data_IF_288594748297
#
_entry.id   IF_288594748297
#
_cell.length_a   1.000
_cell.length_b   1.000
_cell.length_c   1.000
_cell.angle_alpha   90.00
_cell.angle_beta   90.00
_cell.angle_gamma   90.00
#
_symmetry.space_group_name_H-M   'P 1'
#
loop_
_entity.id
_entity.type
_entity.pdbx_description
1 polymer ?
#
# COMPACT_ATOMS: atom_id res chain seq x y z
N UNK A 1 -3.10 18.11 -16.11
CA UNK A 1 -2.08 17.59 -16.27
C UNK A 1 -2.08 15.77 -15.61
N UNK A 2 -1.63 15.11 -17.08
CA UNK A 2 -2.73 12.96 -16.63
C UNK A 2 -1.06 12.99 -15.75
N UNK A 3 -0.64 13.28 -15.40
CA UNK A 3 0.78 12.52 -14.31
C UNK A 3 2.13 11.83 -15.72
N UNK A 4 1.51 11.47 -16.68
CA UNK A 4 2.25 11.05 -17.59
C UNK A 4 2.44 11.72 -18.58
N UNK A 5 3.12 13.13 -18.51
CA UNK A 5 3.57 13.65 -19.38
C UNK A 5 5.22 13.54 -19.63
N UNK A 6 6.11 13.05 -18.86
CA UNK A 6 7.74 12.94 -19.26
C UNK A 6 7.47 11.01 -19.57
N UNK A 7 6.67 10.43 -20.48
CA UNK A 7 6.52 9.26 -20.99
C UNK A 7 5.98 9.66 -21.96
N UNK A 8 6.90 9.10 -23.40
CA UNK A 8 7.03 9.15 -24.96
C UNK A 8 5.91 8.22 -25.00
N UNK A 9 4.88 7.36 -24.82
CA UNK A 9 4.24 6.24 -25.59
C UNK A 9 2.92 6.46 -25.54
N UNK A 10 2.38 8.05 -26.29
CA UNK A 10 1.37 8.47 -27.37
C UNK A 10 0.03 8.39 -26.37
N UNK A 11 -1.22 9.54 -26.56
CA UNK A 11 -2.01 9.56 -25.92
C UNK A 11 -3.27 8.54 -25.91
N UNK A 12 -3.13 7.54 -26.46
CA UNK A 12 -4.14 6.85 -26.68
C UNK A 12 -3.99 5.38 -25.18
N UNK A 13 -2.50 4.98 -25.18
CA UNK A 13 -1.65 4.35 -24.21
C UNK A 13 -1.69 4.88 -23.25
N UNK A 14 -1.65 6.17 -23.24
CA UNK A 14 -1.68 6.91 -21.76
C UNK A 14 -3.20 7.02 -21.42
N UNK A 15 -3.95 7.50 -22.26
CA UNK A 15 -5.31 7.06 -21.29
C UNK A 15 -5.99 6.02 -21.01
N UNK A 16 -5.62 4.83 -22.19
CA UNK A 16 -6.14 3.62 -20.99
C UNK A 16 -5.52 3.38 -19.86
N UNK A 17 -3.87 4.05 -19.67
CA UNK A 17 -2.89 3.63 -18.20
C UNK A 17 -3.98 4.58 -17.39
N UNK A 18 -4.24 5.62 -17.55
CA UNK A 18 -4.98 6.85 -16.64
C UNK A 18 -6.35 5.84 -16.14
N UNK A 19 -7.30 5.41 -17.09
CA UNK A 19 -8.19 4.41 -16.92
C UNK A 19 -8.15 3.58 -15.73
N UNK A 20 -7.30 2.44 -16.32
CA UNK A 20 -6.50 1.44 -15.72
C UNK A 20 -6.05 1.53 -14.02
N UNK A 21 -4.92 2.96 -14.02
CA UNK A 21 -4.84 3.05 -12.92
C UNK A 21 -5.99 3.70 -11.97
N UNK A 22 -6.77 4.61 -12.27
CA UNK A 22 -7.59 5.23 -12.02
C UNK A 22 -9.16 3.74 -11.13
N UNK A 23 -9.05 2.75 -12.11
CA UNK A 23 -10.07 1.73 -11.78
C UNK A 23 -9.37 1.34 -10.69
N UNK A 24 -7.65 0.50 -10.51
CA UNK A 24 -6.84 -0.01 -9.51
C UNK A 24 -6.87 0.73 -7.94
N UNK A 25 -7.07 2.06 -8.25
CA UNK A 25 -6.89 2.77 -6.97
C UNK A 25 -8.45 3.10 -6.88
N UNK A 26 -9.24 2.59 -7.03
CA UNK A 26 -10.85 2.90 -6.62
C UNK A 26 -11.36 4.29 -6.88
N UNK A 27 -11.02 5.00 -8.07
CA UNK A 27 -10.88 6.50 -8.71
C UNK A 27 -11.78 6.64 -9.63
N UNK A 28 -12.62 5.93 -10.57
CA UNK A 28 -12.27 5.98 -11.71
C UNK A 28 -13.86 6.56 -11.81
N UNK A 29 -14.61 6.54 -10.71
CA UNK A 29 -15.97 7.09 -10.41
C UNK A 29 -15.57 9.18 -10.11
N UNK A 30 -14.64 9.18 -9.81
CA UNK A 30 -14.08 10.79 -9.68
C UNK A 30 -13.63 11.50 -10.87
N UNK A 31 -13.23 10.77 -11.80
CA UNK A 31 -12.89 11.28 -13.26
C UNK A 31 -13.23 12.86 -13.83
N UNK A 32 -14.47 12.88 -13.96
CA UNK A 32 -15.39 14.26 -13.95
C UNK A 32 -15.45 15.01 -12.64
N UNK A 33 -14.66 14.73 -11.83
CA UNK A 33 -15.09 15.51 -10.38
C UNK A 33 -13.99 16.85 -10.26
N UNK A 34 -14.38 18.21 -9.60
CA UNK A 34 -13.47 18.76 -9.56
C UNK A 34 -12.36 18.22 -8.50
N UNK A 35 -11.06 18.08 -9.09
CA UNK A 35 -9.96 17.94 -7.63
C UNK A 35 -10.37 18.69 -6.69
N UNK A 36 -10.73 19.52 -6.28
CA UNK A 36 -10.75 21.28 -5.37
C UNK A 36 -11.52 20.32 -4.54
N UNK A 37 -12.89 19.50 -5.41
CA UNK A 37 -14.17 19.37 -4.24
C UNK A 37 -14.23 17.80 -3.64
N UNK A 38 -12.89 17.13 -3.73
CA UNK A 38 -12.86 15.82 -3.20
C UNK A 38 -12.31 15.61 -1.91
N UNK A 39 -13.16 15.05 -0.94
CA UNK A 39 -12.64 14.94 0.27
C UNK A 39 -11.24 14.50 0.79
N UNK A 40 -10.67 14.19 1.24
CA UNK A 40 -9.03 13.87 1.86
C UNK A 40 -8.64 12.53 1.06
N UNK A 41 -9.72 11.25 1.35
CA UNK A 41 -9.65 10.20 1.11
C UNK A 41 -9.98 9.96 -0.13
N UNK A 42 -10.93 10.51 -1.04
CA UNK A 42 -10.96 10.47 -2.88
C UNK A 42 -9.57 11.28 -3.49
N UNK A 43 -8.96 12.49 -2.73
CA UNK A 43 -7.79 13.05 -2.95
C UNK A 43 -6.60 11.89 -3.14
N UNK A 44 -6.51 11.45 -1.73
CA UNK A 44 -5.60 9.88 -1.58
C UNK A 44 -5.31 9.41 -2.68
N UNK A 45 -6.69 8.45 -2.96
CA UNK A 45 -6.68 7.37 -4.05
C UNK A 45 -6.53 8.15 -6.01
N UNK A 46 -6.35 9.22 -6.00
CA UNK A 46 -6.57 9.95 -6.90
C UNK A 46 -4.87 9.94 -7.20
N UNK A 47 -4.56 10.52 -5.86
CA UNK A 47 -2.74 10.72 -5.86
C UNK A 47 -2.45 9.14 -5.87
N UNK A 48 -3.22 7.97 -5.59
CA UNK A 48 -2.80 6.98 -5.53
C UNK A 48 -2.77 6.16 -7.28
N UNK A 49 -3.76 6.46 -7.82
CA UNK A 49 -3.99 6.44 -9.38
C UNK A 49 -2.71 7.10 -10.21
N UNK A 50 -2.81 8.33 -9.96
CA UNK A 50 -1.53 9.23 -10.33
C UNK A 50 0.09 8.60 -10.26
N UNK A 51 0.77 7.94 -9.15
CA UNK A 51 1.71 6.92 -9.32
C UNK A 51 1.90 5.88 -9.79
N UNK A 52 0.51 4.99 -9.75
CA UNK A 52 0.26 3.94 -10.39
C UNK A 52 0.24 4.13 -11.92
N UNK A 53 -0.36 5.25 -12.29
CA UNK A 53 -0.24 5.41 -13.87
C UNK A 53 1.31 5.79 -14.27
N UNK A 54 2.37 6.43 -13.55
CA UNK A 54 3.15 6.42 -13.85
C UNK A 54 4.13 5.75 -14.01
N UNK A 55 4.05 4.33 -13.06
CA UNK A 55 4.35 3.33 -12.84
C UNK A 55 4.06 1.81 -13.88
N UNK A 56 2.93 2.15 -14.81
CA UNK A 56 2.66 1.52 -15.29
C UNK A 56 3.14 0.56 -16.74
N UNK A 57 2.92 -0.99 -16.54
CA UNK A 57 2.53 -1.85 -15.93
C UNK A 57 3.13 -1.97 -14.34
N UNK A 58 3.83 -1.70 -13.98
CA UNK A 58 4.48 -2.24 -12.65
C UNK A 58 5.42 -2.97 -13.12
N UNK A 59 6.54 -3.40 -14.09
CA UNK A 59 7.20 -4.03 -14.54
C UNK A 59 8.44 -4.21 -13.98
N UNK A 60 9.19 -5.46 -13.82
CA UNK A 60 10.59 -5.53 -13.03
C UNK A 60 11.81 -4.49 -13.37
N UNK A 61 12.05 -4.11 -12.09
CA UNK A 61 13.05 -2.55 -12.04
C UNK A 61 12.22 -1.16 -11.57
N UNK A 62 10.93 -1.63 -11.68
CA UNK A 62 10.15 -0.38 -11.13
C UNK A 62 10.29 -0.34 -9.64
N UNK A 63 10.08 1.03 -9.25
CA UNK A 63 10.10 1.29 -7.66
C UNK A 63 8.83 1.62 -7.09
N UNK A 64 7.81 1.72 -6.83
CA UNK A 64 7.18 2.24 -5.15
C UNK A 64 7.37 2.35 -4.22
N UNK A 65 7.40 3.70 -3.31
CA UNK A 65 7.61 4.06 -2.67
C UNK A 65 6.18 5.08 -2.05
N UNK A 66 5.71 4.41 -1.15
CA UNK A 66 4.36 4.41 -0.25
C UNK A 66 4.57 5.06 1.27
N UNK A 67 4.42 6.30 1.30
CA UNK A 67 4.61 7.00 2.38
C UNK A 67 2.73 7.00 3.15
N UNK A 68 3.12 6.11 4.62
CA UNK A 68 1.15 5.89 4.68
C UNK A 68 -0.23 6.02 3.98
N UNK A 69 0.11 5.17 3.01
CA UNK A 69 -0.93 5.33 1.71
C UNK A 69 -2.21 5.05 2.49
N UNK A 70 -2.58 4.57 3.62
CA UNK A 70 -3.99 4.29 3.91
C UNK A 70 -4.41 5.17 5.36
N UNK A 71 -3.67 5.82 5.23
CA UNK A 71 -3.60 7.20 6.24
C UNK A 71 -5.44 7.68 5.82
N UNK A 72 -6.23 8.64 6.59
CA UNK A 72 -7.89 8.85 6.58
C UNK A 72 -8.55 8.11 5.73
N UNK A 73 -8.11 6.79 5.46
CA UNK A 73 -9.35 5.92 4.43
C UNK A 73 -9.54 4.73 5.48
N UNK A 74 -11.13 5.06 5.16
CA UNK A 74 -12.21 3.79 6.06
C UNK A 74 -11.33 2.37 5.51
N UNK A 75 -12.04 1.02 6.48
CA UNK A 75 -11.08 -0.04 5.88
C UNK A 75 -11.15 -0.55 4.92
N UNK A 76 -12.69 0.01 3.71
CA UNK A 76 -12.54 -1.01 2.40
C UNK A 76 -12.01 -0.24 2.07
N UNK A 77 -11.49 0.79 1.67
CA UNK A 77 -10.72 1.84 1.11
C UNK A 77 -9.31 1.73 1.17
N UNK A 78 -8.42 1.24 2.71
CA UNK A 78 -7.78 0.71 3.14
C UNK A 78 -7.34 -0.88 2.28
N UNK A 79 -7.85 -1.67 2.46
CA UNK A 79 -7.38 -3.16 1.93
C UNK A 79 -7.93 -3.08 0.07
N UNK A 80 -8.24 -1.93 -0.51
CA UNK A 80 -8.55 -2.07 -1.79
C UNK A 80 -7.34 -1.05 -2.63
N UNK A 81 -6.89 -0.48 -1.43
CA UNK A 81 -5.41 0.50 -1.79
C UNK A 81 -4.20 -0.70 -1.42
N UNK A 82 -4.54 -1.42 -0.45
CA UNK A 82 -3.20 -2.38 -0.35
C UNK A 82 -3.35 -3.29 -1.50
N UNK A 83 -4.74 -3.92 -1.91
CA UNK A 83 -4.36 -5.12 -2.79
C UNK A 83 -4.10 -4.44 -4.35
N UNK A 84 -4.04 -3.06 -4.75
CA UNK A 84 -3.69 -3.01 -5.88
C UNK A 84 -2.16 -2.42 -5.78
N UNK A 85 -1.99 -2.44 -4.44
CA UNK A 85 -0.32 -2.01 -4.59
C UNK A 85 0.06 -3.37 -4.37
N UNK A 86 -0.31 -4.39 -4.04
CA UNK A 86 -0.15 -6.08 -3.72
C UNK A 86 0.12 -6.49 -5.09
N UNK A 87 -1.05 -6.38 -6.12
CA UNK A 87 -0.90 -6.26 -7.69
C UNK A 87 -0.07 -6.09 -8.34
N UNK A 88 0.38 -4.94 -7.85
CA UNK A 88 1.99 -4.19 -8.50
C UNK A 88 2.92 -4.71 -8.25
N UNK A 89 3.48 -5.41 -7.10
CA UNK A 89 4.72 -6.27 -6.65
C UNK A 89 4.09 -7.43 -7.40
N UNK A 90 2.91 -8.01 -7.65
CA UNK A 90 3.31 -9.48 -7.96
C UNK A 90 3.68 -8.89 -9.76
N UNK A 91 3.53 -8.19 -10.08
CA UNK A 91 3.75 -7.63 -11.78
C UNK A 91 5.84 -7.46 -11.85
N UNK A 92 6.23 -7.92 -10.42
CA UNK A 92 8.07 -7.76 -10.81
C UNK A 92 8.03 -6.07 -9.96
N UNK A 93 7.69 -5.20 -9.61
CA UNK A 93 7.63 -3.76 -9.22
C UNK A 93 8.50 -4.52 -7.34
N UNK A 94 9.19 -3.54 -7.75
CA UNK A 94 9.61 -3.39 -6.12
C UNK A 94 8.46 -2.35 -5.16
N UNK A 95 8.25 -2.97 -3.85
CA UNK A 95 7.40 -1.67 -3.22
C UNK A 95 7.77 -1.67 -1.69
N UNK A 96 8.04 -0.57 -1.08
CA UNK A 96 7.93 -0.33 0.03
C UNK A 96 6.88 0.75 0.75
N UNK A 97 6.19 0.02 1.65
CA UNK A 97 5.07 1.02 2.23
C UNK A 97 5.23 0.96 3.42
N UNK A 98 5.27 1.73 4.22
CA UNK A 98 4.74 2.69 5.65
C UNK A 98 3.58 2.30 6.05
N UNK A 99 3.03 1.37 7.11
CA UNK A 99 2.01 1.20 7.49
C UNK A 99 1.88 1.10 9.42
N UNK A 100 1.33 2.36 9.58
CA UNK A 100 0.91 1.46 11.37
C UNK A 100 0.00 0.27 11.52
N UNK A 101 -0.50 0.39 10.92
CA UNK A 101 -1.47 -1.27 10.95
C UNK A 101 -0.80 -2.30 11.23
N UNK A 102 -0.15 -2.92 11.98
CA UNK A 102 0.39 -4.38 12.17
C UNK A 102 -0.70 -5.22 11.40
N UNK A 103 -1.41 -5.58 11.60
CA UNK A 103 -2.68 -6.80 10.59
C UNK A 103 -2.50 -6.13 9.13
N UNK A 104 -2.79 -4.93 8.75
CA UNK A 104 -2.82 -4.84 7.48
C UNK A 104 -1.07 -5.05 6.77
N UNK A 105 -0.10 -4.78 7.70
CA UNK A 105 1.57 -5.11 7.52
C UNK A 105 1.39 -6.58 6.84
N UNK A 106 0.84 -7.29 8.34
CA UNK A 106 1.16 -8.70 7.93
C UNK A 106 0.09 -9.36 7.04
N UNK A 107 -1.03 -8.75 6.39
CA UNK A 107 -1.86 -9.38 5.18
C UNK A 107 -1.17 -9.30 3.99
N UNK A 108 -0.31 -8.01 3.65
CA UNK A 108 -0.15 -7.51 2.60
C UNK A 108 1.46 -7.80 2.10
N UNK A 109 2.63 -7.66 2.96
CA UNK A 109 3.99 -7.29 2.88
C UNK A 109 4.86 -8.84 2.83
N UNK A 110 5.66 -8.92 1.77
CA UNK A 110 6.16 -10.31 2.00
C UNK A 110 7.08 -10.36 3.41
N UNK A 111 7.55 -8.96 3.45
CA UNK A 111 8.93 -8.68 4.57
C UNK A 111 8.30 -7.88 5.20
N UNK A 112 8.40 -7.64 6.28
CA UNK A 112 8.09 -6.33 7.72
C UNK A 112 9.58 -6.12 7.73
N UNK A 113 10.06 -4.77 8.29
CA UNK A 113 10.90 -4.24 8.80
C UNK A 113 10.27 -3.53 10.02
N UNK A 114 10.68 -4.09 10.45
CA UNK A 114 10.77 -3.14 11.98
C UNK A 114 11.73 -2.51 12.76
N UNK A 115 11.25 -1.02 12.89
CA UNK A 115 12.42 -0.09 13.53
C UNK A 115 12.21 0.27 14.81
N UNK A 116 12.99 0.77 15.56
CA UNK A 116 13.13 0.90 17.12
C UNK A 116 14.50 1.82 16.86
N UNK A 117 13.65 3.45 17.48
CA UNK A 117 15.16 4.90 17.47
C UNK A 117 15.64 4.67 16.02
N UNK A 118 15.41 4.32 15.23
CA UNK A 118 15.79 4.58 13.99
C UNK A 118 16.96 3.58 13.34
N UNK A 119 16.63 2.44 14.49
CA UNK A 119 17.29 0.88 13.89
C UNK A 119 16.79 0.30 13.45
N UNK A 120 17.00 -0.59 12.74
CA UNK A 120 16.37 -1.93 12.00
C UNK A 120 16.79 -3.00 13.48
N UNK A 121 15.29 -3.23 14.11
CA UNK A 121 15.30 -4.47 15.14
C UNK A 121 15.08 -5.40 14.77
N UNK A 122 14.30 -5.58 13.75
CA UNK A 122 14.05 -7.09 12.68
C UNK A 122 13.48 -6.92 11.29
N UNK A 123 14.19 -7.29 10.23
CA UNK A 123 13.64 -7.76 8.99
C UNK A 123 13.55 -8.90 8.77
N UNK A 124 12.52 -9.61 8.13
CA UNK A 124 11.78 -10.81 7.98
C UNK A 124 10.41 -11.47 7.72
N UNK A 125 10.02 -12.43 7.22
CA UNK A 125 8.78 -12.44 6.47
C UNK A 125 7.98 -12.03 8.45
N UNK A 126 6.78 -11.49 8.17
CA UNK A 126 5.86 -10.78 9.06
C UNK A 126 5.02 -12.16 10.40
N UNK A 127 5.99 -13.37 10.09
CA UNK A 127 5.61 -14.41 10.95
C UNK A 127 6.63 -14.49 12.14
N UNK A 128 7.84 -14.06 11.49
CA UNK A 128 9.08 -13.57 12.13
C UNK A 128 9.43 -12.38 13.12
N UNK A 129 9.07 -11.59 12.53
CA UNK A 129 8.71 -10.06 12.99
C UNK A 129 7.95 -9.79 14.20
N UNK A 130 6.70 -10.32 13.55
CA UNK A 130 5.43 -9.82 14.08
C UNK A 130 5.18 -10.88 15.19
N UNK A 131 6.10 -10.89 16.86
CA UNK A 131 6.01 -11.83 17.83
C UNK A 131 6.03 -10.61 19.00
N UNK A 132 4.83 -11.40 20.02
CA UNK A 132 4.91 -10.27 21.10
C UNK A 132 5.98 -10.22 21.68
N UNK A 133 7.14 -10.73 21.95
CA UNK A 133 8.62 -10.16 22.22
C UNK A 133 8.75 -8.95 21.82
N UNK A 134 9.40 -8.99 20.13
CA UNK A 134 9.48 -8.18 19.65
C UNK A 134 8.68 -7.03 19.65
N UNK A 135 6.88 -7.16 19.68
CA UNK A 135 6.18 -5.86 19.94
C UNK A 135 6.02 -5.05 21.06
N UNK A 136 6.37 -6.04 21.91
CA UNK A 136 6.84 -5.43 23.52
C UNK A 136 7.80 -4.93 23.36
N UNK A 137 9.31 -5.19 22.64
CA UNK A 137 10.45 -4.02 22.40
C UNK A 137 9.59 -2.82 22.39
N UNK A 138 9.40 -3.24 20.63
CA UNK A 138 9.34 -2.13 19.73
C UNK A 138 8.68 -0.75 20.47
N UNK A 139 6.93 -1.85 20.12
CA UNK A 139 5.83 -0.68 21.26
C UNK A 139 5.19 -0.26 22.22
N UNK A 140 6.24 -1.33 23.66
CA UNK A 140 5.57 -1.41 24.04
C UNK A 140 4.17 -1.82 24.65
N UNK A 141 3.46 -2.26 23.81
CA UNK A 141 2.71 -3.27 23.79
C UNK A 141 2.79 -4.64 24.19
N UNK A 142 1.67 -5.28 25.16
CA UNK A 142 1.45 -6.47 25.09
C UNK A 142 0.38 -7.19 24.60
N UNK A 143 0.58 -8.07 23.59
CA UNK A 143 -0.09 -8.45 22.82
C UNK A 143 -0.32 -10.38 22.65
N UNK A 144 -1.10 -10.67 21.58
CA UNK A 144 -1.16 -11.79 21.60
C UNK A 144 -1.59 -12.32 19.92
N UNK A 145 0.05 -13.09 19.38
CA UNK A 145 -0.30 -13.06 18.09
C UNK A 145 -0.78 -14.84 17.78
N UNK A 146 -2.25 -14.87 16.76
CA UNK A 146 -2.53 -15.99 16.50
C UNK A 146 -2.29 -15.80 14.57
N UNK A 147 -2.16 -17.13 14.33
CA UNK A 147 -2.54 -17.37 12.60
C UNK A 147 -3.85 -17.19 12.74
N UNK A 148 -4.05 -16.18 11.44
CA UNK A 148 -5.13 -15.83 10.59
C UNK A 148 -5.96 -16.88 10.00
N UNK A 149 -7.34 -17.48 11.04
CA UNK A 149 -7.92 -19.03 10.95
C UNK A 149 -8.14 -18.79 9.13
N UNK A 150 -8.41 -18.05 8.37
CA UNK A 150 -9.15 -18.44 7.11
C UNK A 150 -7.63 -17.84 6.17
N UNK A 151 -6.24 -17.13 6.22
CA UNK A 151 -5.31 -16.50 5.27
C UNK A 151 -3.64 -17.20 5.88
N UNK A 152 -3.66 -17.47 7.00
CA UNK A 152 -2.45 -17.80 7.91
C UNK A 152 -1.50 -16.96 8.33
N UNK A 153 -1.49 -15.84 7.70
CA UNK A 153 -0.91 -14.75 8.30
C UNK A 153 -0.97 -14.37 9.51
N UNK A 154 -0.22 -14.01 10.40
CA UNK A 154 -0.07 -13.24 11.43
C UNK A 154 -0.90 -12.22 12.36
N UNK A 155 -1.91 -12.36 13.04
CA UNK A 155 -3.25 -11.59 13.52
C UNK A 155 -2.45 -11.17 14.78
N UNK A 156 -2.84 -9.77 14.90
CA UNK A 156 -1.85 -9.15 16.58
C UNK A 156 -3.33 -8.37 17.09
N UNK A 157 -3.63 -9.03 17.93
CA UNK A 157 -4.56 -9.01 19.13
C UNK A 157 -3.88 -8.10 20.16
N UNK A 158 -4.47 -6.79 20.67
CA UNK A 158 -3.99 -6.35 21.85
C UNK A 158 -4.77 -6.86 23.10
N UNK A 159 -3.94 -6.88 24.27
CA UNK A 159 -4.72 -7.72 25.28
C UNK A 159 -4.69 -6.28 26.20
#
# INVERSE_FOLDING_TARGET
GHGRMPHGTGQRRDAEIVEAALRAADAWHLVERSYLALSGGERQRVHLARVLAQLWPGEAGSTLLLDEPTSMLDPLHQHTTLEAVRRFADRGAAVLVILHDLNLAARYCDRILLLEQGRCHAFAAPEAVLTPAALKAVYGIDVLVQAHPERGHPLIITR
#
